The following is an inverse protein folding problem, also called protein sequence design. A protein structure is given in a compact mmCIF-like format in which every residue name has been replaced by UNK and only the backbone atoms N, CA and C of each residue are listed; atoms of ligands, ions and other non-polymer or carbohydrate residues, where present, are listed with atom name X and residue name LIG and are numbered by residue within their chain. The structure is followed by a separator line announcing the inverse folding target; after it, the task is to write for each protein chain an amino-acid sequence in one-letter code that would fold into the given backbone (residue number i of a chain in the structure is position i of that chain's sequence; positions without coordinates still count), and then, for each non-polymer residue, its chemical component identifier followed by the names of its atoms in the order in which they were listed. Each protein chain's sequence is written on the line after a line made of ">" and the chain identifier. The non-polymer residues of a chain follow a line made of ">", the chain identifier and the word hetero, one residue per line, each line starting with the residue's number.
data_IF_196697904714
#
_entry.id   IF_196697904714
#
_cell.length_a   1.000
_cell.length_b   1.000
_cell.length_c   1.000
_cell.angle_alpha   90.00
_cell.angle_beta   90.00
_cell.angle_gamma   90.00
#
_symmetry.space_group_name_H-M   'P 1'
#
loop_
_entity.id
_entity.type
_entity.pdbx_description
1 polymer ?
#
# COMPACT_ATOMS: atom_id res chain seq x y z
N UNK A 1 10.51 -16.11 0.51
CA UNK A 1 10.94 -14.74 1.40
C UNK A 1 10.57 -13.55 0.97
N UNK A 2 10.03 -12.53 2.30
CA UNK A 2 9.44 -11.27 1.82
C UNK A 2 10.68 -10.42 1.13
N UNK A 3 9.62 -9.67 0.56
CA UNK A 3 10.46 -8.31 -0.23
C UNK A 3 10.09 -7.46 1.15
N UNK A 4 11.55 -6.79 1.99
CA UNK A 4 11.10 -5.57 2.79
C UNK A 4 11.19 -4.37 2.13
N UNK A 5 10.27 -3.34 2.47
CA UNK A 5 10.63 -1.90 1.70
C UNK A 5 9.89 -0.71 2.94
N UNK A 6 10.17 0.70 2.34
CA UNK A 6 9.46 1.49 3.10
C UNK A 6 8.04 2.32 2.08
N UNK A 7 7.17 3.01 2.72
CA UNK A 7 5.96 4.17 2.33
C UNK A 7 6.93 5.38 2.97
N UNK A 8 6.99 5.81 1.17
CA UNK A 8 7.79 6.95 1.59
C UNK A 8 6.82 8.23 2.44
N UNK A 9 5.71 8.59 2.16
CA UNK A 9 5.02 9.01 3.00
C UNK A 9 5.00 9.28 4.85
N UNK A 10 5.61 8.43 4.89
CA UNK A 10 5.85 8.47 6.03
C UNK A 10 7.32 9.28 6.68
N UNK A 11 7.91 10.24 5.83
CA UNK A 11 8.85 10.88 5.92
C UNK A 11 8.44 12.45 4.85
N UNK A 12 7.48 12.84 4.56
CA UNK A 12 6.92 14.14 4.01
C UNK A 12 7.49 14.90 4.25
N UNK A 13 8.79 15.56 5.25
CA UNK A 13 9.54 16.53 5.25
C UNK A 13 10.85 16.05 4.63
N UNK A 14 10.93 15.14 4.21
CA UNK A 14 12.42 14.72 3.66
C UNK A 14 12.47 14.59 2.23
N UNK A 15 13.77 14.95 1.65
CA UNK A 15 13.69 15.05 -0.14
C UNK A 15 13.60 13.19 -0.09
N UNK A 16 13.31 12.59 -2.07
CA UNK A 16 13.40 11.84 -2.13
C UNK A 16 14.81 11.07 -1.84
N UNK A 17 16.01 12.08 -1.97
CA UNK A 17 17.31 11.21 -1.87
C UNK A 17 17.73 11.06 -0.34
N UNK A 18 16.93 11.66 0.36
CA UNK A 18 16.89 11.58 1.58
C UNK A 18 16.66 9.83 2.24
N UNK A 19 15.30 9.57 1.99
CA UNK A 19 14.57 8.78 1.90
C UNK A 19 15.14 7.34 1.07
N UNK A 20 15.77 7.60 0.03
CA UNK A 20 16.41 6.20 -0.86
C UNK A 20 17.50 5.72 0.19
N UNK A 21 18.78 6.93 0.52
CA UNK A 21 19.59 6.84 1.09
C UNK A 21 19.76 6.00 2.40
N UNK A 22 18.76 6.63 3.18
CA UNK A 22 18.03 6.07 4.58
C UNK A 22 17.56 4.55 4.34
N UNK A 23 16.62 4.17 3.48
CA UNK A 23 16.01 3.05 3.05
C UNK A 23 17.08 2.07 2.52
N UNK A 24 18.08 2.20 1.70
CA UNK A 24 19.52 1.77 1.39
C UNK A 24 20.26 1.34 2.90
N UNK A 25 20.55 2.22 3.49
CA UNK A 25 21.41 2.04 4.36
C UNK A 25 20.66 0.78 5.73
N UNK A 26 19.16 1.46 6.03
CA UNK A 26 18.66 0.15 6.66
C UNK A 26 18.52 -1.36 5.56
N UNK A 27 18.99 -1.50 4.86
CA UNK A 27 18.73 -2.71 3.78
C UNK A 27 17.29 -3.27 3.51
N UNK A 28 16.80 -1.92 3.07
CA UNK A 28 15.04 -2.29 2.56
C UNK A 28 15.40 -2.11 1.11
N UNK A 29 14.51 -3.21 -0.13
CA UNK A 29 14.86 -3.15 -0.97
C UNK A 29 14.36 -2.05 -1.93
N UNK A 30 12.99 -1.97 -2.01
CA UNK A 30 12.03 -1.22 -2.34
C UNK A 30 11.29 -0.01 -1.65
N UNK A 31 10.73 1.01 -2.32
CA UNK A 31 10.46 2.02 -1.66
C UNK A 31 8.52 2.09 -2.67
N UNK A 32 7.69 2.37 -1.47
CA UNK A 32 6.19 3.05 -2.38
C UNK A 32 6.46 4.28 -2.75
N UNK A 33 6.12 5.32 -3.64
CA UNK A 33 6.58 6.44 -4.09
C UNK A 33 4.97 7.10 -3.52
N UNK A 34 5.24 8.02 -2.57
CA UNK A 34 3.50 8.60 -2.81
C UNK A 34 3.17 9.97 -3.60
N UNK A 35 2.26 10.29 -4.43
CA UNK A 35 1.58 10.88 -5.15
C UNK A 35 1.57 12.62 -4.85
N UNK A 36 1.67 12.66 -3.63
CA UNK A 36 1.23 13.78 -3.02
C UNK A 36 2.55 14.94 -3.39
N UNK A 37 3.33 14.12 -2.20
CA UNK A 37 4.76 15.28 -1.68
C UNK A 37 5.77 14.97 -2.73
N UNK A 38 6.03 13.51 -2.79
CA UNK A 38 7.37 13.26 -3.09
C UNK A 38 7.50 12.97 -4.45
N UNK A 39 6.42 12.51 -5.13
CA UNK A 39 6.49 11.88 -6.62
C UNK A 39 4.72 12.20 -7.45
N UNK A 40 4.85 13.66 -7.09
CA UNK A 40 3.42 14.29 -7.75
C UNK A 40 3.49 13.86 -9.15
N UNK A 41 2.14 13.42 -9.84
CA UNK A 41 2.24 12.95 -10.96
C UNK A 41 2.13 13.94 -12.30
N UNK A 42 1.72 14.70 -11.93
CA UNK A 42 2.04 16.33 -13.05
C UNK A 42 3.37 16.61 -13.46
N UNK A 43 4.59 16.14 -12.46
CA UNK A 43 6.10 16.07 -12.37
C UNK A 43 6.87 15.01 -13.27
N UNK A 44 6.89 14.91 -14.55
CA UNK A 44 7.72 13.88 -15.09
C UNK A 44 8.89 13.89 -14.95
N UNK A 45 9.54 15.10 -14.70
CA UNK A 45 11.17 15.42 -14.11
C UNK A 45 11.80 14.64 -13.08
N UNK A 46 10.95 15.00 -12.17
CA UNK A 46 10.64 14.63 -10.67
C UNK A 46 10.75 13.02 -10.78
N UNK A 47 9.77 12.91 -11.35
CA UNK A 47 9.85 10.94 -11.43
C UNK A 47 10.57 10.55 -12.20
N UNK A 48 10.95 10.57 -12.79
CA UNK A 48 12.08 10.06 -13.78
C UNK A 48 13.76 10.52 -13.20
N UNK A 49 13.78 11.66 -12.07
CA UNK A 49 14.73 11.90 -11.18
C UNK A 49 14.88 10.92 -10.23
N UNK A 50 13.25 10.58 -9.53
CA UNK A 50 13.47 9.46 -8.28
C UNK A 50 13.60 7.96 -8.89
N UNK A 51 13.63 7.59 -10.21
CA UNK A 51 13.64 6.67 -10.59
C UNK A 51 15.21 6.05 -10.63
N UNK A 52 16.27 7.15 -11.53
CA UNK A 52 17.25 7.34 -11.72
C UNK A 52 17.92 7.24 -10.23
N UNK A 53 17.71 7.71 -9.29
CA UNK A 53 18.32 7.63 -8.42
C UNK A 53 18.05 6.05 -7.53
N UNK A 54 17.07 5.72 -7.58
CA UNK A 54 16.79 4.08 -6.63
C UNK A 54 17.45 3.31 -7.54
N UNK A 55 17.06 3.49 -9.12
CA UNK A 55 18.00 2.55 -9.70
C UNK A 55 19.02 2.68 -9.77
N UNK A 56 20.40 3.94 -8.86
CA UNK A 56 21.34 4.07 -8.47
C UNK A 56 22.14 3.31 -7.29
N UNK A 57 20.82 3.53 -6.39
CA UNK A 57 20.82 3.09 -4.85
C UNK A 57 20.49 1.67 -4.63
N UNK A 58 20.28 0.61 -5.96
CA UNK A 58 19.84 -0.85 -6.22
C UNK A 58 18.22 -0.87 -5.42
N UNK A 59 17.51 0.20 -5.01
CA UNK A 59 16.13 0.13 -4.46
C UNK A 59 15.02 0.23 -5.81
N UNK A 60 13.80 -0.53 -5.27
CA UNK A 60 12.67 -1.04 -6.64
C UNK A 60 12.14 0.44 -6.71
N UNK A 61 11.59 0.73 -6.96
CA UNK A 61 10.10 1.72 -7.00
C UNK A 61 8.96 0.60 -7.32
N UNK A 62 8.92 0.44 -5.58
CA UNK A 62 8.44 -1.05 -5.74
C UNK A 62 6.03 -0.35 -6.48
N UNK A 63 5.58 0.38 -5.74
CA UNK A 63 4.66 0.94 -6.17
C UNK A 63 4.14 2.62 -6.02
N UNK A 64 3.24 2.95 -6.31
CA UNK A 64 3.09 4.27 -6.44
C UNK A 64 1.89 4.64 -5.64
N UNK A 65 1.95 4.97 -4.48
CA UNK A 65 0.56 5.12 -3.63
C UNK A 65 0.00 6.78 -3.86
N UNK A 66 -1.27 6.38 -4.52
CA UNK A 66 -2.23 7.69 -4.87
C UNK A 66 -3.46 8.09 -3.50
N UNK A 67 -3.64 8.85 -4.17
CA UNK A 67 -4.82 9.22 -3.31
C UNK A 67 -5.94 9.47 -4.37
N UNK A 68 -5.94 8.58 -5.43
CA UNK A 68 -6.88 8.20 -6.22
C UNK A 68 -8.32 7.42 -5.52
N UNK A 69 -9.55 8.27 -5.25
CA UNK A 69 -10.77 7.46 -4.69
C UNK A 69 -11.72 6.95 -5.95
N UNK A 70 -11.84 5.48 -6.24
CA UNK A 70 -12.84 5.19 -6.87
C UNK A 70 -14.57 5.15 -6.35
N UNK A 71 -14.94 5.76 -7.38
CA UNK A 71 -16.55 6.17 -7.31
C UNK A 71 -16.25 7.91 -6.79
N UNK A 72 -15.04 8.77 -6.58
CA UNK A 72 -14.99 10.17 -6.22
C UNK A 72 -14.70 10.61 -6.82
N UNK A 73 -13.38 10.50 -7.55
CA UNK A 73 -12.61 11.03 -8.71
C UNK A 73 -13.39 10.68 -9.97
N UNK A 74 -13.27 11.25 -11.17
CA UNK A 74 -12.99 10.72 -12.49
C UNK A 74 -12.60 9.63 -12.89
N UNK A 75 -13.00 8.44 -13.46
CA UNK A 75 -12.35 7.49 -13.65
C UNK A 75 -10.94 7.60 -14.76
N UNK A 76 -11.51 8.71 -15.70
CA UNK A 76 -10.11 9.39 -16.55
C UNK A 76 -8.88 9.76 -15.97
N UNK A 77 -9.11 10.66 -14.95
CA UNK A 77 -7.96 11.01 -13.75
C UNK A 77 -7.07 9.83 -13.53
N UNK A 78 -7.30 8.66 -13.86
CA UNK A 78 -6.74 7.36 -13.63
C UNK A 78 -5.18 7.13 -14.21
N UNK A 79 -5.29 7.41 -15.62
CA UNK A 79 -4.13 7.53 -16.22
C UNK A 79 -3.62 8.34 -16.19
N UNK A 80 -3.35 9.80 -15.40
CA UNK A 80 -2.31 10.31 -15.50
C UNK A 80 -1.43 9.46 -14.17
N UNK A 81 -2.46 8.63 -13.24
CA UNK A 81 -1.01 8.12 -11.75
C UNK A 81 -0.09 6.97 -12.68
N UNK A 82 -1.12 6.10 -13.72
CA UNK A 82 -0.81 5.13 -14.90
C UNK A 82 0.60 5.80 -15.37
N UNK A 83 0.06 6.72 -15.98
CA UNK A 83 1.44 6.97 -16.68
C UNK A 83 2.84 7.60 -15.75
N UNK A 84 2.41 8.01 -14.62
CA UNK A 84 3.40 8.86 -13.38
C UNK A 84 4.39 7.15 -12.83
N UNK A 85 3.34 6.20 -12.46
CA UNK A 85 3.50 5.17 -12.76
C UNK A 85 4.53 4.14 -12.97
N UNK A 86 4.65 4.29 -14.67
CA UNK A 86 5.21 3.75 -15.74
C UNK A 86 6.67 4.79 -15.50
N UNK A 87 6.68 5.79 -15.22
CA UNK A 87 8.20 6.59 -15.24
C UNK A 87 8.52 6.55 -14.32
N UNK A 88 8.05 6.06 -13.08
CA UNK A 88 8.83 5.70 -11.96
C UNK A 88 9.28 4.24 -12.00
N UNK A 89 8.54 3.35 -13.02
CA UNK A 89 8.43 1.95 -13.45
C UNK A 89 8.12 1.04 -11.90
N UNK A 90 7.18 2.08 -11.87
CA UNK A 90 6.23 0.90 -10.61
C UNK A 90 5.11 0.14 -11.27
N UNK A 91 4.86 -0.96 -11.03
CA UNK A 91 4.11 -1.77 -11.42
C UNK A 91 2.43 -1.87 -10.94
N UNK A 92 2.20 -1.10 -9.68
CA UNK A 92 0.95 -1.39 -8.75
C UNK A 92 1.35 0.13 -8.58
N UNK A 93 -0.21 0.55 -8.29
CA UNK A 93 -0.75 1.74 -7.99
C UNK A 93 -2.23 1.52 -6.97
N UNK A 94 -1.74 2.13 -5.69
CA UNK A 94 -2.75 1.72 -4.35
C UNK A 94 -3.46 3.02 -4.42
N UNK A 95 -4.39 2.27 -4.29
CA UNK A 95 -5.73 2.99 -4.28
C UNK A 95 -6.78 3.25 -3.29
N UNK A 96 -8.11 4.01 -2.70
CA UNK A 96 -8.99 3.56 -2.22
C UNK A 96 -10.50 3.62 -2.81
N UNK A 97 -11.14 2.83 -1.95
CA UNK A 97 -12.49 2.24 -3.05
C UNK A 97 -13.17 3.34 -1.99
N UNK A 98 -14.00 4.23 -2.13
CA UNK A 98 -15.11 5.10 -1.75
C UNK A 98 -14.82 6.04 -0.86
N UNK A 99 -15.27 7.06 -0.12
CA UNK A 99 -14.99 7.31 0.68
C UNK A 99 -15.93 7.15 2.17
N UNK A 100 -16.47 6.26 2.23
CA UNK A 100 -17.00 5.95 3.48
C UNK A 100 -17.08 4.59 3.50
N UNK A 101 -17.94 4.41 4.82
CA UNK A 101 -17.70 2.79 5.27
C UNK A 101 -19.08 1.82 3.93
N UNK A 102 -18.30 0.63 3.63
CA UNK A 102 -19.24 -0.20 3.31
C UNK A 102 -20.56 -0.54 3.48
N UNK A 103 -21.13 -0.58 5.03
CA UNK A 103 -21.93 -0.58 5.41
C UNK A 103 -22.87 0.46 5.11
N UNK A 104 -22.39 1.72 4.88
CA UNK A 104 -23.58 3.16 4.35
C UNK A 104 -23.48 3.24 3.24
N UNK A 105 -23.24 2.30 2.08
CA UNK A 105 -23.83 2.08 0.85
C UNK A 105 -25.12 1.46 0.18
N UNK A 106 -25.70 2.11 -0.23
CA UNK A 106 -27.15 1.99 -0.55
C UNK A 106 -26.82 0.69 -2.02
N UNK A 107 -28.03 0.54 -2.15
CA UNK A 107 -27.57 -0.82 -3.25
C UNK A 107 -27.70 -0.79 -4.81
N UNK A 108 -27.86 0.81 -4.48
CA UNK A 108 -27.48 1.54 -6.65
C UNK A 108 -26.14 1.92 -6.34
N UNK A 109 -25.60 2.77 -5.29
CA UNK A 109 -24.25 3.14 -4.67
C UNK A 109 -23.18 2.37 -4.93
N UNK A 110 -23.35 0.91 -4.52
CA UNK A 110 -22.74 -0.33 -4.24
C UNK A 110 -22.50 -0.38 -5.43
N UNK A 111 -23.55 -0.48 -6.68
CA UNK A 111 -23.51 -1.39 -7.88
C UNK A 111 -22.84 -0.58 -8.91
N UNK A 112 -22.88 1.13 -9.34
CA UNK A 112 -22.06 2.00 -9.39
C UNK A 112 -20.87 2.06 -8.58
N UNK A 113 -20.37 1.51 -8.31
CA UNK A 113 -18.68 1.18 -7.13
C UNK A 113 -18.00 0.01 -8.10
N UNK A 114 -19.03 -0.52 -7.96
CA UNK A 114 -18.46 -1.96 -8.85
C UNK A 114 -18.36 -1.97 -10.19
N UNK A 115 -19.29 -1.54 -10.65
CA UNK A 115 -19.28 -0.81 -12.03
C UNK A 115 -17.37 0.22 -12.83
N UNK A 116 -17.55 0.88 -11.68
CA UNK A 116 -16.15 1.93 -11.67
C UNK A 116 -14.74 0.88 -11.61
N UNK A 117 -15.21 0.35 -10.41
CA UNK A 117 -13.88 -0.46 -10.05
C UNK A 117 -13.55 -1.80 -11.17
N UNK A 118 -14.83 -2.36 -11.94
CA UNK A 118 -14.26 -3.06 -12.99
C UNK A 118 -13.78 -2.55 -14.78
N UNK A 119 -14.50 -1.08 -14.51
CA UNK A 119 -14.08 -0.22 -15.32
C UNK A 119 -12.57 0.14 -15.49
N UNK A 120 -12.16 0.33 -14.35
CA UNK A 120 -10.78 0.77 -14.13
C UNK A 120 -9.98 -0.37 -13.95
N UNK A 121 -10.41 -1.67 -13.73
CA UNK A 121 -9.30 -2.75 -13.74
C UNK A 121 -9.22 -2.90 -15.52
N UNK A 122 -10.46 -3.02 -15.91
CA UNK A 122 -10.02 -3.58 -17.31
C UNK A 122 -8.93 -2.31 -17.97
N UNK A 123 -8.69 -1.35 -17.61
CA UNK A 123 -7.84 0.24 -18.35
C UNK A 123 -6.67 -0.65 -17.45
N UNK A 124 -6.45 -0.93 -16.26
CA UNK A 124 -5.36 -1.02 -15.98
C UNK A 124 -4.51 -2.49 -16.51
N UNK A 125 -5.54 -3.96 -16.92
CA UNK A 125 -5.35 -4.37 -17.54
C UNK A 125 -4.41 -4.20 -19.28
N UNK A 126 -5.22 -3.16 -19.68
CA UNK A 126 -4.70 -2.96 -21.05
C UNK A 126 -3.36 -1.95 -20.96
N UNK A 127 -3.16 -1.28 -19.74
CA UNK A 127 -1.85 -0.56 -19.54
C UNK A 127 -0.80 -1.27 -18.89
N UNK A 128 -1.02 -2.90 -18.51
CA UNK A 128 -0.32 -3.49 -17.58
C UNK A 128 0.34 -3.30 -16.55
N UNK A 129 -0.71 -2.58 -15.42
CA UNK A 129 -0.34 -2.09 -14.54
C UNK A 129 -1.67 -3.01 -12.93
N UNK A 130 -1.22 -2.81 -12.09
CA UNK A 130 -2.45 -3.44 -11.27
C UNK A 130 -2.75 -2.28 -10.55
N UNK A 131 -3.81 -2.33 -10.39
CA UNK A 131 -4.72 -1.26 -9.42
C UNK A 131 -4.72 -2.08 -8.09
N UNK A 132 -4.55 -1.42 -6.87
CA UNK A 132 -4.29 -2.21 -5.11
C UNK A 132 -5.39 -1.67 -4.44
N UNK A 133 -6.60 -2.51 -4.04
CA UNK A 133 -7.06 -1.43 -2.98
C UNK A 133 -6.35 -1.29 -1.36
N UNK A 134 -6.32 0.01 -0.80
CA UNK A 134 -5.88 -0.20 0.86
C UNK A 134 -6.83 -0.75 1.29
N UNK A 135 -7.11 -1.91 2.47
CA UNK A 135 -7.88 -1.78 3.84
C UNK A 135 -7.38 -0.58 4.52
N UNK A 136 -8.96 0.35 4.40
CA UNK A 136 -8.68 1.67 4.96
C UNK A 136 -9.63 1.50 6.08
N UNK A 137 -9.80 2.08 7.01
CA UNK A 137 -10.96 2.89 7.73
C UNK A 137 -11.89 3.56 6.66
N UNK A 138 -13.08 3.82 6.90
CA UNK A 138 -13.82 4.89 6.04
C UNK A 138 -13.65 4.60 4.88
N UNK A 139 -13.40 3.44 3.85
CA UNK A 139 -13.59 3.25 2.75
C UNK A 139 -14.11 2.06 2.64
N UNK A 140 -14.74 1.57 1.49
CA UNK A 140 -15.52 0.44 1.17
C UNK A 140 -14.61 -1.08 1.20
N UNK A 141 -13.85 -1.10 1.45
CA UNK A 141 -12.73 -1.80 2.16
C UNK A 141 -12.12 -2.36 3.64
N UNK A 142 -13.36 -1.29 4.57
CA UNK A 142 -13.26 -1.37 5.94
C UNK A 142 -13.96 -2.30 6.55
N UNK A 143 -14.54 -3.66 5.87
CA UNK A 143 -15.24 -4.32 6.11
C UNK A 143 -14.75 -5.85 5.12
N UNK A 144 -14.72 -7.04 6.16
CA UNK A 144 -14.61 -8.32 5.13
C UNK A 144 -15.42 -8.52 4.02
N UNK A 145 -17.14 -8.78 4.56
CA UNK A 145 -17.66 -9.52 3.63
C UNK A 145 -17.84 -8.38 2.24
N UNK A 146 -17.74 -7.39 2.72
CA UNK A 146 -18.43 -6.54 1.13
C UNK A 146 -16.98 -6.30 0.17
N UNK A 147 -15.83 -6.54 1.41
CA UNK A 147 -14.66 -6.32 0.47
C UNK A 147 -14.44 -7.60 -0.22
N UNK A 148 -14.61 -8.79 -0.06
CA UNK A 148 -14.84 -10.15 -1.01
C UNK A 148 -15.87 -10.00 -2.20
N UNK A 149 -16.85 -9.56 -2.07
CA UNK A 149 -18.02 -9.58 -2.68
C UNK A 149 -17.89 -8.39 -3.97
N UNK A 150 -16.92 -7.18 -3.42
CA UNK A 150 -16.03 -6.68 -4.47
C UNK A 150 -15.40 -7.14 -5.71
N UNK A 151 -14.11 -7.93 -4.96
CA UNK A 151 -13.26 -8.59 -5.19
C UNK A 151 -13.28 -9.75 -6.17
N UNK A 152 -14.58 -10.12 -5.91
CA UNK A 152 -15.10 -11.58 -6.79
C UNK A 152 -16.27 -11.21 -7.70
N UNK A 153 -16.71 -9.81 -7.60
CA UNK A 153 -17.82 -9.16 -8.47
C UNK A 153 -16.19 -8.29 -9.69
N UNK A 154 -15.26 -8.03 -9.54
CA UNK A 154 -14.39 -7.13 -10.40
C UNK A 154 -13.85 -8.60 -11.31
N UNK A 155 -13.44 -9.34 -10.40
CA UNK A 155 -12.65 -10.40 -10.90
C UNK A 155 -11.60 -10.73 -11.98
N UNK A 156 -10.75 -9.51 -11.78
CA UNK A 156 -9.56 -9.28 -12.53
C UNK A 156 -8.13 -9.56 -12.18
N UNK A 157 -7.04 -10.44 -12.84
CA UNK A 157 -5.77 -10.19 -12.16
C UNK A 157 -5.03 -8.73 -12.06
N UNK A 158 -5.42 -7.59 -12.64
CA UNK A 158 -4.69 -6.44 -13.17
C UNK A 158 -5.15 -5.58 -11.56
N UNK A 159 -6.73 -6.24 -10.76
CA UNK A 159 -6.96 -5.85 -9.39
C UNK A 159 -6.82 -6.48 -8.12
N UNK A 160 -5.96 -5.94 -7.27
CA UNK A 160 -6.01 -6.53 -5.74
C UNK A 160 -6.52 -5.80 -5.06
N UNK A 161 -5.65 -6.14 -3.36
CA UNK A 161 -5.30 -5.43 -2.27
C UNK A 161 -4.44 -5.27 -1.61
N UNK A 162 -4.26 -3.95 -0.91
CA UNK A 162 -2.83 -4.15 -0.14
C UNK A 162 -3.63 -4.50 1.53
N UNK A 163 -2.97 -4.75 2.23
CA UNK A 163 -3.49 -5.56 3.21
C UNK A 163 -2.87 -4.39 4.57
N UNK A 164 -3.21 -4.19 5.40
CA UNK A 164 -2.76 -3.36 6.71
C UNK A 164 -3.59 -3.37 8.16
N UNK A 165 -3.60 -3.84 8.98
CA UNK A 165 -4.19 -3.98 10.48
C UNK A 165 -4.70 -2.87 10.48
N UNK A 166 -6.14 -2.91 10.22
CA UNK A 166 -7.27 -1.96 11.48
C UNK A 166 -6.95 -1.48 13.17
N UNK A 167 -6.40 -0.67 13.40
CA UNK A 167 -5.66 -0.57 14.85
C UNK A 167 -7.13 -0.28 15.62
N UNK A 168 -8.23 -0.02 15.21
CA UNK A 168 -9.28 -0.09 16.33
C UNK A 168 -10.02 -1.55 16.03
N UNK A 169 -9.78 -2.79 15.58
CA UNK A 169 -10.09 -3.74 15.78
C UNK A 169 -9.00 -4.74 16.26
N UNK A 170 -10.07 -5.80 16.65
CA UNK A 170 -9.04 -6.79 17.52
C UNK A 170 -7.79 -7.51 16.57
N UNK A 171 -6.82 -8.36 17.40
CA UNK A 171 -6.05 -8.98 16.35
C UNK A 171 -6.81 -10.08 15.30
N UNK A 172 -7.46 -10.83 16.20
CA UNK A 172 -8.36 -12.29 15.45
C UNK A 172 -8.94 -11.40 14.28
N UNK A 173 -9.72 -10.33 14.31
CA UNK A 173 -10.55 -9.85 13.59
C UNK A 173 -9.81 -9.36 12.17
N UNK A 174 -8.35 -8.86 12.44
CA UNK A 174 -7.44 -8.15 11.61
C UNK A 174 -7.20 -9.66 10.62
N UNK A 175 -6.71 -10.91 11.55
CA UNK A 175 -5.81 -11.85 10.78
C UNK A 175 -6.98 -12.90 10.36
N UNK A 176 -8.52 -12.94 10.43
CA UNK A 176 -9.31 -13.33 9.73
C UNK A 176 -9.61 -12.91 8.55
N UNK A 177 -9.46 -11.22 8.54
CA UNK A 177 -9.42 -10.40 7.37
C UNK A 177 -7.94 -10.74 6.79
N UNK A 178 -7.07 -10.53 7.27
CA UNK A 178 -5.59 -11.06 6.17
C UNK A 178 -5.62 -12.53 5.75
N UNK A 179 -6.58 -13.60 6.33
CA UNK A 179 -6.12 -14.47 5.81
C UNK A 179 -7.23 -14.72 4.50
N UNK A 180 -8.25 -14.22 4.58
CA UNK A 180 -9.15 -14.05 3.82
C UNK A 180 -9.16 -13.75 2.22
N UNK A 181 -7.71 -12.61 2.57
CA UNK A 181 -7.58 -11.54 1.28
C UNK A 181 -5.91 -11.88 0.85
N UNK A 182 -5.09 -12.49 1.56
CA UNK A 182 -3.16 -13.31 1.44
C UNK A 182 -3.31 -13.40 0.26
N UNK A 183 -4.08 -13.98 -0.47
CA UNK A 183 -4.01 -14.43 -2.24
C UNK A 183 -4.02 -13.19 -3.47
N UNK A 184 -5.31 -12.47 -2.48
CA UNK A 184 -4.93 -10.64 -3.79
C UNK A 184 -4.23 -10.60 -3.00
N UNK A 185 -3.93 -10.13 -1.92
CA UNK A 185 -2.99 -8.91 -1.60
C UNK A 185 -1.62 -9.12 -2.23
N UNK A 186 -0.82 -8.06 -2.80
CA UNK A 186 0.47 -8.11 -2.96
C UNK A 186 1.46 -7.34 -2.58
N UNK A 187 0.69 -6.02 -1.30
CA UNK A 187 1.71 -5.48 -0.57
C UNK A 187 0.94 -5.19 0.94
N UNK A 188 1.59 -5.67 2.00
CA UNK A 188 1.43 -5.42 3.29
C UNK A 188 2.13 -4.26 3.99
N UNK A 189 1.16 -3.36 4.34
CA UNK A 189 1.81 -2.26 5.19
C UNK A 189 2.04 -2.48 6.69
N UNK A 190 3.26 -2.31 6.95
CA UNK A 190 3.63 -2.46 8.55
C UNK A 190 3.50 -1.39 9.65
N UNK A 191 2.98 -1.42 10.29
CA UNK A 191 2.86 -0.25 11.55
C UNK A 191 2.52 -1.33 13.24
N UNK A 192 3.11 -0.20 14.34
CA UNK A 192 2.60 -0.78 14.89
C UNK A 192 1.24 0.61 15.76
N UNK A 193 -0.03 0.28 16.00
CA UNK A 193 -0.65 1.68 16.00
C UNK A 193 -1.69 0.76 17.00
N UNK A 194 -1.98 1.25 18.21
CA UNK A 194 -2.87 0.74 19.20
C UNK A 194 -4.15 2.39 19.53
N UNK A 195 -4.41 2.50 18.45
CA UNK A 195 -5.91 3.44 18.29
C UNK A 195 -5.05 4.66 17.97
N UNK A 196 -4.82 5.80 18.12
CA UNK A 196 -3.73 7.30 17.37
C UNK A 196 -2.43 6.94 17.93
N UNK A 197 -2.21 6.24 18.89
CA UNK A 197 -0.60 6.31 19.59
C UNK A 197 0.17 4.60 18.38
N UNK A 198 1.18 5.58 18.36
CA UNK A 198 2.30 4.66 17.39
C UNK A 198 3.61 4.35 18.35
N UNK A 199 3.68 3.57 18.03
CA UNK A 199 4.29 2.38 19.18
C UNK A 199 5.80 1.67 18.29
N UNK A 200 6.54 1.22 18.78
CA UNK A 200 7.71 0.66 18.16
C UNK A 200 7.17 -0.89 17.89
N UNK A 201 7.34 -1.22 16.70
CA UNK A 201 7.44 -2.69 15.79
C UNK A 201 7.40 -3.70 16.30
N UNK A 202 8.66 -3.18 17.20
CA UNK A 202 9.52 -4.26 17.97
C UNK A 202 8.10 -5.15 19.26
N UNK A 203 7.07 -4.20 19.94
CA UNK A 203 6.29 -4.49 20.90
C UNK A 203 5.36 -5.16 19.98
N UNK A 204 5.40 -5.46 18.87
CA UNK A 204 4.11 -6.32 18.34
C UNK A 204 4.45 -7.58 17.49
N UNK A 205 6.19 -7.87 17.37
CA UNK A 205 6.25 -8.91 16.79
C UNK A 205 5.91 -10.03 16.74
N UNK A 206 5.22 -10.71 18.12
CA UNK A 206 4.56 -11.92 17.38
C UNK A 206 3.32 -12.12 16.56
N UNK A 207 2.44 -10.89 16.75
CA UNK A 207 1.17 -10.32 16.04
C UNK A 207 1.75 -10.55 14.63
N UNK A 208 2.62 -9.47 14.09
CA UNK A 208 3.44 -9.46 12.82
C UNK A 208 3.62 -10.58 12.34
N UNK A 209 4.23 -11.29 13.14
CA UNK A 209 5.06 -12.63 12.34
C UNK A 209 4.05 -13.57 12.67
N UNK A 210 2.82 -13.91 13.41
CA UNK A 210 1.84 -14.17 12.65
C UNK A 210 0.65 -13.54 11.27
N UNK A 211 0.55 -12.87 11.10
CA UNK A 211 0.19 -12.33 9.89
C UNK A 211 1.02 -12.18 8.99
N UNK A 212 2.30 -11.78 8.62
CA UNK A 212 3.23 -12.03 7.80
C UNK A 212 3.11 -13.33 7.04
N UNK A 213 3.35 -14.43 8.06
CA UNK A 213 2.80 -15.94 7.78
C UNK A 213 1.93 -16.40 6.97
N UNK A 214 0.98 -15.13 6.61
CA UNK A 214 -0.18 -15.68 5.49
C UNK A 214 0.15 -15.50 4.07
N UNK A 215 1.45 -14.48 4.07
CA UNK A 215 1.78 -13.45 3.06
C UNK A 215 3.03 -14.23 2.27
N UNK A 216 3.22 -15.11 2.13
CA UNK A 216 4.76 -16.06 2.07
C UNK A 216 4.91 -15.27 0.27
N UNK A 217 5.87 -14.62 0.07
CA UNK A 217 6.79 -14.14 -1.14
C UNK A 217 6.29 -12.79 -1.36
N UNK A 218 5.49 -11.90 -0.62
CA UNK A 218 4.93 -10.59 -0.76
C UNK A 218 5.80 -9.51 -0.10
N UNK A 219 5.19 -8.11 -0.71
CA UNK A 219 6.11 -7.40 -0.79
C UNK A 219 5.80 -6.70 1.42
N UNK A 220 6.78 -6.01 2.24
CA UNK A 220 6.10 -5.38 3.08
C UNK A 220 6.67 -4.25 3.56
N UNK A 221 6.46 -3.21 3.66
CA UNK A 221 6.30 -1.80 3.68
C UNK A 221 6.08 -1.07 5.16
N UNK A 222 7.25 -0.93 5.15
CA UNK A 222 7.32 0.04 6.68
C UNK A 222 6.38 1.39 6.38
N UNK A 223 5.31 1.17 7.50
CA UNK A 223 4.66 2.38 7.24
C UNK A 223 4.55 3.60 8.43
N UNK A 224 5.33 4.82 8.90
CA UNK A 224 5.17 5.59 9.65
C UNK A 224 5.86 5.18 10.88
N UNK A 225 7.07 5.67 11.22
CA UNK A 225 8.04 5.48 12.19
C UNK A 225 6.80 5.89 14.03
N UNK A 226 7.23 5.43 14.89
CA UNK A 226 7.03 5.65 16.18
C UNK A 226 6.98 7.32 16.23
N UNK A 227 7.93 8.02 16.11
CA UNK A 227 8.07 8.99 16.32
C UNK A 227 8.11 9.79 15.63
N UNK A 228 7.85 9.26 14.20
CA UNK A 228 8.09 10.19 12.95
C UNK A 228 8.93 10.70 12.37
N UNK A 229 10.39 9.85 13.11
CA UNK A 229 11.60 10.71 12.63
C UNK A 229 12.34 9.29 11.73
N UNK A 230 13.19 9.91 10.47
CA UNK A 230 13.83 9.44 9.84
C UNK A 230 14.79 8.19 10.69
N UNK A 231 15.52 8.99 11.55
CA UNK A 231 16.41 8.24 12.35
C UNK A 231 15.71 7.33 13.13
N UNK A 232 14.47 6.90 13.04
CA UNK A 232 13.97 5.85 13.82
C UNK A 232 13.93 4.27 12.83
N UNK A 233 13.95 5.09 11.47
CA UNK A 233 13.97 3.64 10.70
C UNK A 233 14.84 2.76 10.69
N UNK A 234 15.78 2.47 10.98
CA UNK A 234 17.02 1.75 11.34
C UNK A 234 16.61 0.59 12.51
N UNK A 235 15.64 1.19 13.46
CA UNK A 235 14.90 0.55 14.60
C UNK A 235 14.06 -0.49 14.08
N UNK A 236 12.95 -0.03 13.56
CA UNK A 236 12.15 -0.47 13.08
C UNK A 236 12.53 -1.29 11.65
N UNK A 237 13.10 -0.98 10.60
CA UNK A 237 13.82 -1.92 10.16
C UNK A 237 14.48 -3.06 10.49
N UNK A 238 15.35 -3.34 11.45
CA UNK A 238 15.69 -4.06 12.03
C UNK A 238 14.69 -5.04 13.25
N UNK A 239 13.58 -4.45 13.50
CA UNK A 239 12.69 -5.14 14.10
C UNK A 239 11.96 -6.21 13.09
N UNK A 240 11.72 -4.80 11.53
CA UNK A 240 10.84 -5.91 10.45
C UNK A 240 11.76 -7.36 9.88
N UNK A 241 13.12 -6.94 10.12
CA UNK A 241 14.07 -8.02 9.65
C UNK A 241 14.05 -9.48 10.70
N UNK A 242 14.23 -8.84 11.62
CA UNK A 242 13.62 -10.25 12.84
C UNK A 242 12.24 -10.76 13.16
N UNK A 243 11.41 -9.95 12.78
CA UNK A 243 9.95 -10.59 12.51
C UNK A 243 9.91 -11.73 11.23
N UNK A 244 10.65 -11.29 10.40
CA UNK A 244 10.29 -12.12 9.45
C UNK A 244 11.20 -13.03 9.21
N UNK A 245 12.47 -13.10 9.71
CA UNK A 245 13.37 -14.33 9.87
C UNK A 245 12.63 -15.81 9.93
N UNK A 246 13.22 -16.46 8.59
CA UNK A 246 12.45 -17.99 8.61
C UNK A 246 11.15 -17.97 8.37
N UNK A 247 10.58 -16.67 7.37
CA UNK A 247 9.31 -16.73 6.68
C UNK A 247 9.42 -16.92 5.43
#
# INVERSE_FOLDING_TARGET
>A
MLELGLVSVSFRDRSPSEIISAAARCGLSCIEWGSDVHAPCGDAGRLKSIKAECDGAGIRCRSYGTYFRIGENSPEEIFRYISAAKLLGAEILRLWCGGKSALEYSAAEKKALFEDCRRLARAAEKENVKLCLECHINTFTDTLSETLELLESVNSTAFGMYWQPNQYKSENVNYEYAKAVCRRAEIVHAFNWQGEKKLPLALAGQTWRRYLSLFPGKTVLLEFMPDGRIESLAEEAEALKKITEGL
#
